data_IF_868329241990
#
_entry.id   IF_868329241990
#
_cell.length_a   1.000
_cell.length_b   1.000
_cell.length_c   1.000
_cell.angle_alpha   90.00
_cell.angle_beta   90.00
_cell.angle_gamma   90.00
#
_symmetry.space_group_name_H-M   'P 1'
#
loop_
_entity.id
_entity.type
_entity.pdbx_description
1 polymer ?
#
# COMPACT_ATOMS: atom_id res chain seq x y z
N UNK A 1 -11.96 -31.56 -3.01
CA UNK A 1 -12.23 -30.81 -4.04
C UNK A 1 -13.37 -29.85 -3.56
N UNK A 2 -12.73 -28.57 -3.51
CA UNK A 2 -13.92 -27.72 -2.95
C UNK A 2 -14.40 -26.91 -4.44
N UNK A 3 -15.83 -27.22 -4.72
CA UNK A 3 -15.90 -26.36 -6.07
C UNK A 3 -16.07 -24.89 -5.60
N UNK A 4 -15.94 -24.23 -6.80
CA UNK A 4 -15.82 -22.75 -6.52
C UNK A 4 -16.62 -22.23 -6.37
N UNK A 5 -17.34 -21.09 -5.67
CA UNK A 5 -18.72 -20.27 -5.42
C UNK A 5 -18.70 -19.81 -7.14
N UNK A 6 -19.96 -20.16 -6.80
CA UNK A 6 -21.15 -19.34 -8.04
C UNK A 6 -20.59 -18.37 -8.06
N UNK A 7 -19.99 -17.72 -9.31
CA UNK A 7 -20.06 -16.47 -10.18
C UNK A 7 -21.01 -15.85 -9.53
N UNK A 8 -21.08 -14.66 -9.07
CA UNK A 8 -22.52 -13.86 -9.05
C UNK A 8 -22.87 -13.11 -10.23
N UNK A 9 -23.88 -13.01 -11.22
CA UNK A 9 -24.40 -11.91 -12.06
C UNK A 9 -24.54 -10.67 -11.54
N UNK A 10 -24.85 -9.79 -12.65
CA UNK A 10 -24.44 -8.38 -11.97
C UNK A 10 -26.03 -7.92 -11.28
N UNK A 11 -27.12 -8.33 -11.36
CA UNK A 11 -28.32 -8.46 -10.38
C UNK A 11 -28.12 -8.93 -9.28
N UNK A 12 -27.55 -10.23 -9.07
CA UNK A 12 -26.54 -10.61 -7.59
C UNK A 12 -25.99 -9.80 -7.03
N UNK A 13 -24.75 -9.43 -7.67
CA UNK A 13 -23.87 -8.34 -6.82
C UNK A 13 -24.72 -7.09 -6.37
N UNK A 14 -25.59 -6.59 -7.48
CA UNK A 14 -26.46 -5.36 -6.74
C UNK A 14 -27.48 -5.51 -5.56
N UNK A 15 -27.99 -6.77 -5.67
CA UNK A 15 -28.66 -7.09 -4.50
C UNK A 15 -28.07 -7.43 -3.31
N UNK A 16 -27.22 -7.62 -3.43
CA UNK A 16 -25.90 -7.94 -2.22
C UNK A 16 -25.26 -6.67 -1.70
N UNK A 17 -24.99 -5.60 -3.08
CA UNK A 17 -24.74 -4.77 -2.29
C UNK A 17 -26.25 -3.92 -1.36
N UNK A 18 -27.06 -3.82 -1.90
CA UNK A 18 -28.13 -3.38 -1.25
C UNK A 18 -28.49 -3.98 -0.03
N UNK A 19 -28.17 -5.40 -0.09
CA UNK A 19 -28.37 -6.49 1.17
C UNK A 19 -27.70 -6.06 2.70
N UNK A 20 -25.89 -5.52 1.94
CA UNK A 20 -25.29 -4.76 3.00
C UNK A 20 -25.24 -3.38 3.38
N UNK A 21 -25.66 -2.61 2.93
CA UNK A 21 -26.17 -1.46 3.30
C UNK A 21 -28.08 -1.33 4.12
N UNK A 22 -28.37 -1.98 3.96
CA UNK A 22 -29.30 -2.69 4.89
C UNK A 22 -29.38 -3.01 6.38
N UNK A 23 -28.27 -4.36 6.43
CA UNK A 23 -27.50 -4.28 7.40
C UNK A 23 -26.69 -4.02 7.96
N UNK A 24 -26.23 -2.73 7.60
CA UNK A 24 -24.95 -1.80 8.27
C UNK A 24 -26.21 -0.30 9.12
N UNK A 25 -27.10 -0.62 8.32
CA UNK A 25 -27.85 0.29 8.72
C UNK A 25 -29.09 -0.27 9.99
N UNK A 26 -29.28 -0.74 9.96
CA UNK A 26 -30.10 -1.51 11.11
C UNK A 26 -30.12 -1.46 12.00
N UNK A 27 -28.72 -0.95 13.06
CA UNK A 27 -28.00 -1.12 14.16
C UNK A 27 -28.08 0.52 14.41
N UNK A 28 -27.87 1.31 13.38
CA UNK A 28 -27.84 2.92 13.50
C UNK A 28 -28.91 3.44 13.95
N UNK A 29 -28.83 4.78 14.80
CA UNK A 29 -29.81 5.29 15.43
C UNK A 29 -30.28 6.10 14.51
N UNK A 30 -31.83 6.57 14.29
CA UNK A 30 -32.43 7.31 13.66
C UNK A 30 -31.88 8.59 13.10
N UNK A 31 -31.79 8.91 11.72
CA UNK A 31 -30.65 10.30 11.24
C UNK A 31 -30.26 10.00 10.64
N UNK A 32 -29.21 8.99 10.71
CA UNK A 32 -27.86 8.89 9.72
C UNK A 32 -28.34 9.22 8.26
N UNK A 33 -27.20 9.92 7.75
CA UNK A 33 -27.26 10.58 6.22
C UNK A 33 -26.62 9.71 5.26
N UNK A 34 -25.27 9.68 5.12
CA UNK A 34 -24.69 8.52 4.99
C UNK A 34 -23.59 7.68 5.93
N UNK A 35 -23.51 6.32 5.00
CA UNK A 35 -22.83 5.68 5.45
C UNK A 35 -21.54 5.28 4.39
N UNK A 36 -20.06 5.34 5.17
CA UNK A 36 -19.06 4.60 4.27
C UNK A 36 -18.99 3.38 5.01
N UNK A 37 -18.56 2.57 4.18
CA UNK A 37 -17.29 1.08 4.59
C UNK A 37 -16.31 1.08 3.66
N UNK A 38 -15.43 0.58 4.40
CA UNK A 38 -13.96 0.40 3.86
C UNK A 38 -13.75 -1.05 4.16
N UNK A 39 -13.82 -2.47 3.35
CA UNK A 39 -13.53 -3.56 3.70
C UNK A 39 -12.24 -3.87 2.84
N UNK A 40 -11.55 -4.59 3.61
CA UNK A 40 -9.69 -5.06 2.97
C UNK A 40 -9.95 -6.72 3.94
N UNK A 41 -9.73 -7.00 2.85
CA UNK A 41 -9.27 -8.64 3.27
C UNK A 41 -8.35 -9.25 2.30
N UNK A 42 -7.26 -10.36 2.80
CA UNK A 42 -6.66 -11.31 2.19
C UNK A 42 -6.50 -12.61 2.85
N UNK A 43 -7.17 -13.66 1.78
CA UNK A 43 -6.77 -14.91 2.99
C UNK A 43 -8.04 -14.96 3.87
N UNK A 44 -7.65 -15.18 5.49
CA UNK A 44 -8.35 -15.11 6.20
C UNK A 44 -8.57 -14.03 7.28
N UNK A 45 -7.45 -12.65 6.75
CA UNK A 45 -7.28 -11.76 7.45
C UNK A 45 -8.33 -10.34 6.89
N UNK A 46 -9.28 -10.31 7.99
CA UNK A 46 -10.14 -9.54 7.19
C UNK A 46 -10.51 -8.21 7.94
N UNK A 47 -10.24 -6.73 7.54
CA UNK A 47 -10.71 -5.43 8.10
C UNK A 47 -12.02 -4.93 7.88
N UNK A 48 -12.95 -4.15 8.55
CA UNK A 48 -13.84 -3.52 7.80
C UNK A 48 -13.76 -2.43 8.57
N UNK A 49 -13.63 -1.02 7.98
CA UNK A 49 -14.67 0.22 8.84
C UNK A 49 -15.80 0.75 8.57
N UNK A 50 -16.53 0.78 9.72
CA UNK A 50 -17.80 1.77 8.83
C UNK A 50 -17.64 3.26 9.60
N UNK A 51 -17.87 3.93 8.69
CA UNK A 51 -17.92 5.24 8.99
C UNK A 51 -19.66 6.28 8.92
N UNK A 52 -20.12 6.63 10.22
CA UNK A 52 -21.65 7.09 9.33
C UNK A 52 -21.44 8.27 10.13
N UNK A 53 -22.45 9.48 8.90
CA UNK A 53 -22.36 10.90 8.99
C UNK A 53 -23.92 11.14 9.63
N UNK A 54 -24.31 11.46 10.27
CA UNK A 54 -25.63 11.94 10.82
C UNK A 54 -25.91 13.65 10.01
N UNK A 55 -27.04 14.16 10.61
CA UNK A 55 -27.48 15.56 10.16
C UNK A 55 -26.73 16.85 10.89
N UNK A 56 -25.82 16.36 11.65
CA UNK A 56 -24.60 17.38 12.04
C UNK A 56 -22.95 17.21 11.08
N UNK A 57 -23.67 16.37 9.96
CA UNK A 57 -22.00 16.25 8.43
C UNK A 57 -21.30 16.06 9.30
N UNK A 58 -21.07 15.22 10.73
CA UNK A 58 -19.47 14.67 11.10
C UNK A 58 -19.81 13.33 10.94
N UNK A 59 -18.50 12.82 10.74
CA UNK A 59 -18.89 11.66 10.49
C UNK A 59 -18.38 10.93 11.68
N UNK A 60 -18.37 9.60 12.26
CA UNK A 60 -18.25 9.22 13.36
C UNK A 60 -17.87 7.42 13.22
N UNK A 61 -17.07 6.82 13.73
CA UNK A 61 -16.85 5.32 13.67
C UNK A 61 -18.40 4.99 14.14
N UNK A 62 -18.36 3.63 13.71
CA UNK A 62 -19.35 2.67 14.49
C UNK A 62 -18.97 0.70 13.76
N UNK A 63 -19.56 0.34 14.45
CA UNK A 63 -19.30 -0.69 14.45
C UNK A 63 -20.11 -1.75 13.41
N UNK A 64 -19.74 -2.28 12.13
CA UNK A 64 -20.38 -3.34 11.24
C UNK A 64 -21.07 -4.59 12.13
N UNK A 65 -22.63 -5.05 11.57
CA UNK A 65 -22.88 -5.60 11.66
C UNK A 65 -22.06 -7.29 11.67
N UNK A 66 -22.14 -8.12 12.39
CA UNK A 66 -21.61 -9.73 11.33
C UNK A 66 -22.15 -10.07 10.58
N UNK A 67 -23.80 -9.92 10.23
CA UNK A 67 -24.68 -10.25 8.98
C UNK A 67 -23.56 -9.21 7.66
N UNK A 68 -23.09 -7.93 8.16
CA UNK A 68 -22.83 -7.05 7.08
C UNK A 68 -21.38 -7.07 6.61
N UNK A 69 -20.91 -7.67 7.65
CA UNK A 69 -19.46 -8.41 6.74
C UNK A 69 -19.44 -9.58 6.68
N UNK A 70 -20.71 -10.57 6.84
CA UNK A 70 -20.98 -11.91 6.31
C UNK A 70 -21.32 -11.46 4.88
N UNK A 71 -22.25 -10.45 4.72
CA UNK A 71 -22.73 -10.14 2.90
C UNK A 71 -21.25 -9.41 2.15
N UNK A 72 -20.30 -8.81 2.70
CA UNK A 72 -19.36 -8.41 2.03
C UNK A 72 -18.26 -9.81 1.71
N UNK A 73 -18.42 -10.72 2.75
CA UNK A 73 -17.34 -11.42 2.60
C UNK A 73 -17.99 -12.65 1.34
N UNK A 74 -19.22 -12.71 1.40
CA UNK A 74 -19.84 -13.53 -0.06
C UNK A 74 -20.12 -12.77 -1.45
N UNK A 75 -20.30 -11.22 -1.39
CA UNK A 75 -20.08 -10.19 -2.24
C UNK A 75 -18.60 -10.42 -2.99
N UNK A 76 -17.19 -10.56 -1.89
CA UNK A 76 -16.05 -10.73 -2.41
C UNK A 76 -16.07 -12.41 -3.17
N UNK A 77 -16.59 -13.24 -2.20
CA UNK A 77 -16.06 -14.52 -2.88
C UNK A 77 -16.90 -14.86 -4.44
N UNK A 78 -18.03 -14.31 -4.70
CA UNK A 78 -18.85 -14.02 -5.65
C UNK A 78 -18.82 -13.36 -6.94
N UNK A 79 -17.40 -12.26 -6.38
CA UNK A 79 -16.95 -11.76 -7.46
C UNK A 79 -15.39 -12.10 -7.94
N UNK A 80 -15.32 -12.94 -7.65
CA UNK A 80 -14.33 -14.07 -8.07
C UNK A 80 -13.98 -14.44 -9.56
N UNK A 81 -12.96 -14.32 -10.20
CA UNK A 81 -12.77 -14.46 -12.08
C UNK A 81 -11.79 -15.28 -11.74
N UNK A 82 -11.90 -16.61 -12.63
CA UNK A 82 -10.67 -17.41 -12.48
C UNK A 82 -9.73 -16.62 -13.41
N UNK A 83 -8.28 -17.14 -12.91
CA UNK A 83 -7.36 -16.30 -13.06
C UNK A 83 -6.71 -15.09 -13.06
N UNK A 84 -8.15 -14.07 -12.63
CA UNK A 84 -7.75 -12.74 -12.22
C UNK A 84 -8.04 -12.27 -10.87
N UNK A 85 -8.74 -13.40 -10.16
CA UNK A 85 -9.06 -13.36 -9.01
C UNK A 85 -10.17 -12.23 -8.24
N UNK A 86 -10.29 -12.04 -6.76
CA UNK A 86 -11.06 -11.61 -6.81
C UNK A 86 -10.24 -9.86 -5.88
N UNK A 87 -11.26 -9.02 -5.64
CA UNK A 87 -10.74 -7.82 -5.07
C UNK A 87 -9.93 -7.68 -3.62
N UNK A 88 -9.46 -6.71 -2.62
CA UNK A 88 -8.59 -6.63 -1.58
C UNK A 88 -9.21 -5.59 -1.06
N UNK A 89 -9.76 -4.64 -1.54
CA UNK A 89 -10.29 -3.97 -0.72
C UNK A 89 -11.77 -3.19 -1.44
N UNK A 90 -12.62 -2.68 -0.72
CA UNK A 90 -13.87 -1.94 -1.34
C UNK A 90 -14.01 -1.29 -0.47
N UNK A 91 -14.59 -0.23 -1.51
CA UNK A 91 -14.98 1.44 -0.63
C UNK A 91 -16.79 1.55 -1.17
N UNK A 92 -17.89 1.59 -0.57
CA UNK A 92 -19.29 1.45 -0.83
C UNK A 92 -19.84 2.34 0.08
N UNK A 93 -20.24 3.47 -0.52
CA UNK A 93 -21.01 4.86 0.23
C UNK A 93 -22.76 4.65 -0.16
N UNK A 94 -23.47 4.57 0.88
CA UNK A 94 -24.28 4.65 1.08
C UNK A 94 -25.22 5.86 1.76
N UNK A 95 -26.11 6.25 0.54
CA UNK A 95 -26.87 7.75 1.61
C UNK A 95 -28.03 7.06 1.86
N UNK A 96 -29.17 7.31 2.85
CA UNK A 96 -30.46 7.10 3.38
C UNK A 96 -30.91 6.20 2.49
N UNK A 97 -31.30 6.36 1.05
CA UNK A 97 -32.21 5.59 0.64
C UNK A 97 -31.96 4.88 -0.88
N UNK A 98 -30.49 5.44 -1.27
CA UNK A 98 -29.53 4.96 -2.48
C UNK A 98 -27.99 4.41 -2.15
N UNK A 99 -27.61 3.70 -2.81
CA UNK A 99 -26.23 3.57 -3.35
C UNK A 99 -26.23 5.06 -3.92
N UNK A 100 -24.43 5.30 -3.20
CA UNK A 100 -23.84 6.75 -3.95
C UNK A 100 -22.63 6.30 -4.62
N UNK A 101 -22.17 5.52 -4.02
CA UNK A 101 -20.39 4.71 -4.73
C UNK A 101 -20.46 3.08 -4.06
N UNK A 102 -19.95 2.33 -5.31
CA UNK A 102 -19.02 1.23 -5.27
C UNK A 102 -17.90 1.22 -5.93
N UNK A 103 -16.69 1.42 -5.03
CA UNK A 103 -15.30 0.99 -5.90
C UNK A 103 -14.99 -0.27 -5.48
N UNK A 104 -13.65 -1.00 -5.95
CA UNK A 104 -13.43 -2.45 -5.89
C UNK A 104 -12.54 -2.48 -6.52
N UNK A 105 -10.86 -2.45 -5.70
CA UNK A 105 -10.20 -2.53 -6.19
C UNK A 105 -9.16 -4.14 -5.91
N UNK A 106 -8.77 -4.29 -7.48
CA UNK A 106 -8.50 -5.67 -6.95
C UNK A 106 -6.90 -6.07 -7.40
N UNK A 107 -5.81 -4.81 -7.70
CA UNK A 107 -4.41 -5.20 -7.79
C UNK A 107 -3.83 -3.77 -7.12
N UNK A 108 -4.27 -3.01 -6.39
CA UNK A 108 -3.86 -2.00 -5.74
C UNK A 108 -3.78 -2.85 -4.04
N UNK A 109 -2.82 -2.56 -3.40
CA UNK A 109 -2.16 -2.92 -2.21
C UNK A 109 -3.42 -2.31 -1.49
N UNK A 110 -4.08 -2.70 0.00
CA UNK A 110 -4.92 -2.08 0.60
C UNK A 110 -4.11 -1.70 2.03
N UNK A 111 -4.83 -0.06 1.99
CA UNK A 111 -4.06 0.14 3.49
C UNK A 111 -4.76 -0.38 4.84
N UNK A 112 -3.88 -1.93 5.51
CA UNK A 112 -4.05 -2.32 6.21
C UNK A 112 -3.59 -1.85 7.58
N UNK A 113 -4.46 -1.72 8.44
CA UNK A 113 -4.29 -1.17 9.96
C UNK A 113 -3.50 -2.12 10.53
N UNK A 114 -3.49 -3.52 10.12
CA UNK A 114 -1.89 -4.55 10.79
C UNK A 114 -1.87 -5.20 9.71
N UNK A 115 -0.75 -5.02 9.25
CA UNK A 115 -0.22 -5.68 7.46
C UNK A 115 -0.43 -7.55 7.91
N UNK A 116 -1.16 -8.20 7.24
CA UNK A 116 -1.20 -9.76 7.31
C UNK A 116 -0.06 -10.38 6.87
N UNK A 117 0.30 -11.45 7.89
CA UNK A 117 1.35 -12.31 7.41
C UNK A 117 1.65 -12.95 6.02
N UNK A 118 2.68 -13.16 5.31
CA UNK A 118 2.65 -13.30 4.45
C UNK A 118 2.03 -14.49 3.36
N UNK A 119 1.75 -15.89 5.18
CA UNK A 119 0.97 -16.94 4.73
C UNK A 119 -0.55 -16.35 4.65
N UNK A 120 -1.14 -14.73 4.80
CA UNK A 120 -2.58 -14.18 5.11
C UNK A 120 -2.56 -14.08 3.06
N UNK A 121 -1.54 -13.95 2.24
CA UNK A 121 -1.23 -13.61 1.08
C UNK A 121 -1.06 -14.75 0.13
N UNK A 122 -0.28 -16.04 0.54
CA UNK A 122 -0.34 -17.12 0.40
C UNK A 122 -1.85 -17.92 0.17
N UNK A 123 -2.66 -17.68 1.44
CA UNK A 123 -3.88 -17.87 1.24
C UNK A 123 -4.94 -17.20 0.73
N UNK A 124 -4.64 -16.14 0.24
CA UNK A 124 -5.37 -15.47 -0.64
C UNK A 124 -5.13 -16.12 -1.88
N UNK A 125 -3.96 -15.88 -2.44
CA UNK A 125 -3.99 -16.89 -4.25
C UNK A 125 -4.63 -18.55 -4.12
N UNK A 126 -4.33 -19.17 -2.61
CA UNK A 126 -4.79 -20.37 -2.89
C UNK A 126 -6.43 -20.37 -2.67
N UNK A 127 -7.42 -19.34 -2.08
CA UNK A 127 -9.04 -19.30 -2.23
C UNK A 127 -9.24 -18.86 -3.41
N UNK A 128 -8.16 -17.53 -3.98
CA UNK A 128 -8.85 -17.05 -5.03
C UNK A 128 -7.83 -16.74 -6.17
N UNK A 129 -7.45 -18.03 -7.07
CA UNK A 129 -6.34 -18.43 -7.99
C UNK A 129 -6.28 -17.40 -8.93
N UNK A 130 -5.16 -16.35 -8.97
CA UNK A 130 -4.71 -15.53 -10.13
C UNK A 130 -3.73 -16.36 -10.82
N UNK A 131 -4.19 -16.25 -12.24
CA UNK A 131 -2.70 -16.44 -13.87
C UNK A 131 -1.75 -15.65 -13.14
N UNK A 132 -0.15 -16.28 -13.30
CA UNK A 132 0.62 -15.55 -13.04
C UNK A 132 0.95 -13.82 -13.51
N UNK A 133 0.55 -13.65 -14.64
CA UNK A 133 0.43 -12.31 -15.24
C UNK A 133 -0.63 -11.19 -14.68
N UNK A 134 -1.17 -12.16 -13.61
CA UNK A 134 -2.52 -11.33 -13.04
C UNK A 134 -2.04 -11.15 -11.42
N UNK A 135 -1.17 -11.56 -10.98
CA UNK A 135 -0.52 -11.33 -9.48
C UNK A 135 0.44 -9.95 -9.92
N UNK A 136 -0.29 -8.89 -8.91
CA UNK A 136 0.45 -7.50 -9.21
C UNK A 136 1.79 -7.76 -8.31
N UNK A 137 2.78 -7.33 -8.45
CA UNK A 137 3.72 -7.45 -7.98
C UNK A 137 4.22 -7.34 -6.80
N UNK A 138 3.38 -6.25 -6.13
CA UNK A 138 3.17 -6.27 -4.65
C UNK A 138 3.07 -7.76 -3.74
N UNK A 139 1.91 -8.31 -4.24
CA UNK A 139 1.30 -9.69 -3.91
C UNK A 139 1.96 -10.93 -3.80
N UNK A 140 3.07 -10.28 -5.44
CA UNK A 140 3.68 -11.75 -5.23
C UNK A 140 4.84 -11.26 -3.74
N UNK A 141 5.62 -10.09 -3.54
CA UNK A 141 6.48 -10.12 -2.38
C UNK A 141 5.74 -10.69 -1.10
N UNK A 142 4.16 -10.29 -1.48
CA UNK A 142 3.80 -10.16 0.35
C UNK A 142 3.82 -11.74 0.25
N UNK A 143 3.05 -12.49 -0.15
CA UNK A 143 3.17 -13.93 -0.79
C UNK A 143 4.47 -14.76 -0.17
N UNK A 144 5.60 -13.76 -0.63
CA UNK A 144 6.72 -14.60 -0.64
C UNK A 144 6.69 -15.53 -2.00
N UNK A 145 6.14 -14.97 -3.03
CA UNK A 145 6.64 -15.71 -4.34
C UNK A 145 7.82 -15.24 -5.02
N UNK A 146 8.14 -14.28 -4.55
CA UNK A 146 9.97 -13.87 -5.08
C UNK A 146 10.68 -14.32 -4.03
N UNK A 147 10.83 -15.15 -3.34
CA UNK A 147 11.61 -16.11 -2.65
C UNK A 147 12.37 -16.60 -3.09
N UNK A 148 13.74 -16.82 -3.91
CA UNK A 148 14.61 -17.32 -3.56
C UNK A 148 14.76 -18.77 -2.51
N UNK A 149 14.27 -19.60 -1.85
CA UNK A 149 14.36 -20.50 -0.82
C UNK A 149 15.68 -19.76 0.16
N UNK A 150 15.32 -19.59 1.28
CA UNK A 150 16.85 -19.76 2.09
C UNK A 150 16.86 -21.06 2.31
N UNK A 151 18.01 -21.34 1.86
CA UNK A 151 19.33 -22.29 2.62
C UNK A 151 18.67 -24.11 2.43
N UNK A 152 18.74 -24.69 1.61
CA UNK A 152 19.23 -26.20 1.53
C UNK A 152 20.87 -26.03 0.83
N UNK A 153 21.91 -26.65 1.45
CA UNK A 153 23.10 -26.37 0.80
C UNK A 153 23.49 -26.99 -0.61
N UNK A 154 23.23 -26.25 -1.49
CA UNK A 154 23.90 -26.56 -2.76
C UNK A 154 24.76 -25.59 -2.98
N UNK A 155 26.47 -25.93 -2.97
CA UNK A 155 27.39 -25.21 -3.88
C UNK A 155 27.31 -24.52 -4.94
N UNK A 156 27.89 -23.64 -4.88
CA UNK A 156 28.26 -22.36 -6.07
C UNK A 156 28.01 -22.64 -7.41
N UNK A 157 26.88 -22.04 -7.82
CA UNK A 157 27.45 -21.51 -9.34
C UNK A 157 26.93 -20.05 -9.10
N UNK A 158 27.79 -19.10 -9.50
CA UNK A 158 27.38 -17.66 -9.90
C UNK A 158 26.97 -17.25 -11.64
N UNK A 159 25.45 -16.74 -11.31
CA UNK A 159 24.90 -16.62 -12.51
C UNK A 159 24.61 -15.05 -12.30
N UNK A 160 25.58 -14.13 -12.55
CA UNK A 160 25.39 -12.64 -12.83
C UNK A 160 24.19 -12.16 -12.78
N UNK A 161 24.80 -10.73 -11.60
CA UNK A 161 24.03 -9.43 -11.96
C UNK A 161 23.00 -9.15 -12.61
N UNK A 162 21.80 -9.26 -12.58
CA UNK A 162 20.89 -8.13 -13.90
C UNK A 162 21.24 -6.38 -12.79
N UNK A 163 21.70 -6.11 -13.86
CA UNK A 163 21.84 -4.49 -13.44
C UNK A 163 20.92 -3.41 -13.14
N UNK A 164 19.38 -3.93 -13.72
CA UNK A 164 18.45 -2.66 -14.52
C UNK A 164 17.22 -2.39 -13.62
N UNK A 165 17.29 -2.51 -12.15
CA UNK A 165 16.01 -2.89 -11.21
C UNK A 165 16.63 -1.57 -9.97
N UNK A 166 15.79 -0.08 -10.13
CA UNK A 166 15.64 0.61 -9.56
C UNK A 166 15.34 0.67 -8.66
N UNK A 167 15.91 0.72 -7.48
CA UNK A 167 15.90 0.93 -5.95
C UNK A 167 15.34 1.94 -5.44
N UNK A 168 14.45 1.83 -4.28
CA UNK A 168 13.68 2.39 -3.35
C UNK A 168 13.92 2.16 -2.24
N UNK A 169 14.47 3.11 -0.90
CA UNK A 169 15.26 3.30 -0.12
C UNK A 169 14.05 2.74 1.34
N UNK A 170 14.37 2.20 2.53
CA UNK A 170 13.32 2.11 3.61
C UNK A 170 13.40 3.63 4.26
N UNK A 171 12.11 3.86 4.15
CA UNK A 171 11.99 5.19 5.27
C UNK A 171 11.75 4.62 6.57
N UNK A 172 11.69 4.00 6.98
CA UNK A 172 11.56 3.13 8.41
C UNK A 172 12.31 1.62 8.58
N UNK A 173 13.04 1.17 9.57
CA UNK A 173 13.39 0.29 9.59
C UNK A 173 12.42 -0.93 10.19
N UNK A 174 11.76 -0.60 11.29
CA UNK A 174 10.14 -1.27 11.35
C UNK A 174 9.13 0.32 12.30
N UNK A 175 8.21 -1.18 12.97
CA UNK A 175 7.48 -0.37 14.04
C UNK A 175 7.19 -0.98 15.19
N UNK A 176 7.25 0.00 16.03
CA UNK A 176 7.68 -0.57 17.96
C UNK A 176 6.53 -1.13 18.20
N UNK A 177 5.62 -1.92 19.42
CA UNK A 177 4.96 -2.23 19.82
C UNK A 177 3.63 -1.34 19.58
N UNK A 178 3.88 0.03 19.88
CA UNK A 178 2.71 1.05 19.67
C UNK A 178 2.54 1.96 18.52
N UNK A 179 3.02 1.06 17.15
CA UNK A 179 2.99 1.43 16.16
C UNK A 179 3.57 2.79 15.37
N UNK A 180 4.62 3.32 16.12
CA UNK A 180 5.63 4.31 15.97
C UNK A 180 6.74 3.50 15.29
N UNK A 181 7.04 4.37 14.06
CA UNK A 181 8.35 4.17 13.31
C UNK A 181 9.76 3.75 13.93
N UNK A 182 10.14 2.76 14.09
CA UNK A 182 11.59 2.45 14.37
C UNK A 182 12.34 2.78 13.43
N UNK A 183 13.42 3.41 13.68
CA UNK A 183 14.58 3.46 12.96
C UNK A 183 15.78 3.05 13.61
N UNK A 184 16.33 2.42 13.29
CA UNK A 184 17.39 1.93 14.10
C UNK A 184 18.89 1.88 13.50
N UNK A 185 19.33 2.72 13.19
CA UNK A 185 20.61 3.52 12.33
C UNK A 185 21.36 3.93 12.94
N UNK A 186 22.73 4.02 12.45
CA UNK A 186 24.06 4.99 12.92
C UNK A 186 23.51 6.50 12.30
N UNK A 187 23.50 7.19 13.75
CA UNK A 187 23.19 8.52 13.54
C UNK A 187 24.60 8.91 12.02
N UNK A 188 24.40 9.94 11.47
CA UNK A 188 24.89 10.27 10.26
C UNK A 188 26.01 11.55 11.57
N UNK A 189 27.23 11.76 10.80
CA UNK A 189 27.87 13.01 11.28
C UNK A 189 27.69 14.08 10.66
N UNK A 190 27.67 15.19 11.29
CA UNK A 190 26.75 16.53 10.97
C UNK A 190 27.44 17.16 9.32
N UNK A 191 28.75 16.27 9.58
CA UNK A 191 29.00 16.68 7.86
C UNK A 191 29.03 16.61 6.51
N UNK A 192 28.39 14.94 6.87
CA UNK A 192 28.46 13.69 6.30
C UNK A 192 26.47 13.73 5.78
N UNK A 193 26.14 14.17 6.77
CA UNK A 193 24.41 14.44 7.06
C UNK A 193 24.23 15.68 6.14
N UNK A 194 24.66 16.92 6.21
CA UNK A 194 24.70 18.14 5.11
C UNK A 194 24.71 18.17 3.72
N UNK A 195 26.02 16.58 3.50
CA UNK A 195 26.38 16.11 1.92
C UNK A 195 25.38 15.30 1.11
N UNK A 196 24.88 14.78 2.45
CA UNK A 196 23.39 13.53 1.94
C UNK A 196 22.44 14.66 1.47
N UNK A 197 21.91 15.39 2.61
CA UNK A 197 20.87 16.38 1.98
C UNK A 197 20.95 16.99 0.75
N UNK A 198 22.59 17.42 0.63
CA UNK A 198 22.47 18.05 -0.50
C UNK A 198 22.32 17.03 -1.85
N UNK A 199 22.86 15.79 -1.45
CA UNK A 199 22.37 15.07 -3.02
C UNK A 199 21.15 14.55 -3.29
N UNK A 200 20.56 14.73 -1.72
CA UNK A 200 18.87 13.84 -1.67
C UNK A 200 18.09 14.90 -2.64
N UNK A 201 18.66 16.57 -2.09
CA UNK A 201 17.71 17.83 -2.82
C UNK A 201 17.53 18.20 -3.91
N UNK A 202 18.78 17.34 -4.14
CA UNK A 202 19.84 17.87 -5.54
C UNK A 202 18.92 16.89 -6.92
N UNK A 203 18.51 16.21 -6.79
CA UNK A 203 17.80 15.20 -7.32
C UNK A 203 16.85 15.81 -8.01
N UNK A 204 16.57 15.03 -9.09
CA UNK A 204 15.45 15.68 -10.23
C UNK A 204 13.87 14.87 -9.16
N UNK A 205 13.04 15.68 -9.09
CA UNK A 205 11.55 15.39 -8.52
C UNK A 205 10.86 14.71 -10.30
N UNK A 206 10.38 13.81 -9.98
CA UNK A 206 9.61 12.90 -11.05
C UNK A 206 8.13 12.81 -10.73
N UNK A 207 7.67 12.92 -9.53
CA UNK A 207 6.06 13.00 -9.30
C UNK A 207 6.19 14.11 -8.22
N UNK A 208 5.11 14.83 -7.99
CA UNK A 208 4.83 15.50 -7.18
C UNK A 208 3.11 15.81 -6.99
N UNK A 209 2.70 15.07 -5.37
CA UNK A 209 1.56 15.96 -5.35
C UNK A 209 1.47 17.01 -4.63
N UNK A 210 0.25 17.76 -4.34
CA UNK A 210 0.49 19.22 -4.26
C UNK A 210 0.37 19.24 -2.71
N UNK A 211 -0.50 17.69 -1.71
CA UNK A 211 -0.81 17.45 -0.84
C UNK A 211 0.81 17.49 0.25
N UNK A 212 0.46 17.05 1.90
CA UNK A 212 1.59 16.82 2.75
C UNK A 212 0.99 15.56 3.23
N UNK A 213 2.22 15.24 3.89
CA UNK A 213 1.84 13.97 4.85
C UNK A 213 1.93 13.77 6.01
N UNK A 214 1.39 13.61 7.23
CA UNK A 214 1.05 13.60 8.47
C UNK A 214 3.04 13.24 8.71
N UNK A 215 3.45 14.00 9.79
CA UNK A 215 4.57 13.96 10.50
C UNK A 215 4.93 12.42 11.04
N UNK A 216 5.17 11.11 10.87
CA UNK A 216 4.93 9.64 11.49
C UNK A 216 5.76 9.33 12.51
N UNK A 217 6.69 10.89 13.14
CA UNK A 217 7.78 11.00 14.20
C UNK A 217 7.10 11.87 15.02
N UNK A 218 6.21 12.88 14.57
CA UNK A 218 5.84 14.04 15.37
C UNK A 218 3.53 14.14 14.73
N UNK A 219 3.09 13.02 15.15
CA UNK A 219 1.79 12.85 14.44
C UNK A 219 0.64 14.18 14.78
N UNK A 220 1.07 15.20 15.82
CA UNK A 220 0.24 16.12 16.57
C UNK A 220 0.44 17.59 15.56
N UNK A 221 1.73 17.74 14.64
CA UNK A 221 2.23 18.72 14.04
C UNK A 221 1.40 18.50 12.68
N UNK A 222 1.28 20.02 12.15
CA UNK A 222 0.92 20.33 10.63
C UNK A 222 1.63 19.14 9.56
N UNK A 223 0.68 18.63 8.62
CA UNK A 223 1.07 17.59 7.28
C UNK A 223 2.35 18.38 6.72
N UNK A 224 3.71 18.14 6.86
CA UNK A 224 4.61 18.75 6.68
C UNK A 224 5.46 18.04 5.26
N UNK A 225 5.41 16.74 5.42
CA UNK A 225 5.70 16.03 4.75
C UNK A 225 5.89 15.93 3.47
N UNK A 226 6.80 16.35 2.35
CA UNK A 226 6.25 16.25 1.25
C UNK A 226 6.11 15.22 0.20
N UNK A 227 4.84 15.25 -0.58
CA UNK A 227 4.34 13.93 -1.25
C UNK A 227 5.12 14.24 -2.44
N UNK A 228 6.82 14.19 -2.97
CA UNK A 228 7.34 14.03 -3.93
C UNK A 228 8.12 13.21 -3.87
N UNK A 229 8.24 12.64 -5.16
CA UNK A 229 9.74 11.45 -5.43
C UNK A 229 10.35 12.20 -6.30
N UNK A 230 11.79 11.79 -5.87
CA UNK A 230 13.53 12.33 -6.38
C UNK A 230 13.83 11.05 -7.14
N UNK A 231 14.33 11.04 -8.02
CA UNK A 231 15.21 10.12 -8.73
C UNK A 231 16.96 10.44 -9.02
N UNK A 232 17.89 10.01 -8.55
CA UNK A 232 19.17 9.72 -9.18
C UNK A 232 19.96 8.92 -10.74
N UNK A 233 18.39 8.07 -11.18
CA UNK A 233 18.21 7.23 -12.25
C UNK A 233 18.45 5.82 -12.10
N UNK A 234 19.26 5.20 -10.62
CA UNK A 234 19.25 4.58 -10.20
C UNK A 234 18.76 3.82 -8.56
N UNK A 235 18.37 5.08 -7.88
CA UNK A 235 17.35 4.76 -6.95
C UNK A 235 16.00 6.24 -7.33
N UNK A 236 15.27 5.97 -6.70
CA UNK A 236 14.00 6.60 -6.55
C UNK A 236 13.36 6.63 -4.57
N UNK A 237 13.24 7.91 -4.45
CA UNK A 237 12.70 8.56 -3.01
C UNK A 237 11.52 8.87 -2.84
N UNK A 238 10.83 8.97 -1.71
CA UNK A 238 10.05 10.09 -1.38
C UNK A 238 10.79 11.15 -1.00
N UNK A 239 10.22 12.46 -0.61
CA UNK A 239 10.73 13.73 -0.10
C UNK A 239 10.41 13.27 1.56
N UNK A 240 9.85 12.62 1.72
CA UNK A 240 9.94 12.05 3.08
C UNK A 240 11.78 12.03 3.59
N UNK A 241 12.47 11.26 2.62
CA UNK A 241 13.58 10.53 3.00
C UNK A 241 14.64 11.86 3.87
N UNK A 242 14.87 12.60 2.44
CA UNK A 242 15.10 14.05 3.23
C UNK A 242 14.56 15.31 4.63
N UNK A 243 13.57 14.85 4.34
CA UNK A 243 12.27 15.65 5.66
C UNK A 243 13.13 15.02 7.15
N UNK A 244 13.23 13.42 7.06
CA UNK A 244 13.32 13.01 8.38
C UNK A 244 14.71 12.92 8.91
N UNK A 245 15.78 13.07 7.49
CA UNK A 245 16.87 13.44 7.87
C UNK A 245 17.47 15.07 8.28
N UNK A 246 16.32 15.61 7.81
CA UNK A 246 16.53 17.33 7.79
C UNK A 246 15.96 17.38 9.76
N UNK A 247 14.42 17.05 9.59
CA UNK A 247 14.09 17.77 10.91
C UNK A 247 14.10 16.82 12.18
N UNK A 248 14.77 15.13 12.31
CA UNK A 248 14.22 14.25 13.14
C UNK A 248 15.85 13.76 13.00
N UNK A 249 16.79 13.95 12.30
CA UNK A 249 18.12 13.51 12.43
C UNK A 249 18.16 11.94 11.86
N UNK A 250 17.08 11.37 11.24
CA UNK A 250 16.83 9.89 10.52
C UNK A 250 17.88 9.80 9.44
N UNK A 251 18.63 8.91 9.69
CA UNK A 251 19.76 8.56 9.21
C UNK A 251 18.85 7.54 7.48
N UNK A 252 19.11 7.83 6.68
CA UNK A 252 18.45 7.18 5.68
C UNK A 252 18.96 5.52 5.51
N UNK A 253 18.08 4.84 4.61
CA UNK A 253 18.43 3.65 4.48
C UNK A 253 19.70 2.96 4.08
N UNK A 254 20.87 2.04 5.17
CA UNK A 254 22.18 2.00 4.97
C UNK A 254 22.22 1.51 3.24
N UNK A 255 21.80 1.01 3.04
CA UNK A 255 21.64 1.06 0.85
C UNK A 255 22.02 2.23 0.23
N UNK A 256 20.80 2.91 0.35
CA UNK A 256 21.13 4.46 -0.30
C UNK A 256 22.14 5.36 0.61
N UNK A 257 22.40 4.65 1.14
CA UNK A 257 23.62 5.50 2.19
C UNK A 257 25.04 4.86 1.49
N UNK A 258 25.20 3.86 1.45
CA UNK A 258 26.50 3.15 0.46
C UNK A 258 26.44 3.84 -0.86
N UNK A 259 25.34 3.70 -1.56
CA UNK A 259 25.22 4.07 -3.00
C UNK A 259 25.61 5.32 -3.09
N UNK A 260 25.06 6.77 -2.12
CA UNK A 260 25.12 7.88 -2.37
C UNK A 260 26.76 7.95 -1.72
N UNK A 261 27.22 7.21 -0.96
CA UNK A 261 28.56 7.22 -0.50
C UNK A 261 29.63 6.77 -1.85
N UNK A 262 29.25 5.90 -2.51
CA UNK A 262 29.96 5.36 -3.80
C UNK A 262 30.33 6.14 -4.72
N UNK A 263 28.64 6.72 -4.85
CA UNK A 263 29.00 8.18 -5.46
C UNK A 263 29.40 9.49 -5.65
N UNK A 264 30.32 9.09 -4.26
CA UNK A 264 30.76 10.29 -3.54
C UNK A 264 29.91 11.64 -3.30
N UNK A 265 28.98 11.56 -2.94
CA UNK A 265 27.73 12.46 -2.87
C UNK A 265 27.77 13.69 -4.00
N UNK A 266 27.74 13.09 -5.48
CA UNK A 266 28.04 13.36 -6.70
C UNK A 266 26.50 12.88 -7.76
N UNK A 267 25.61 14.02 -7.52
CA UNK A 267 23.92 13.43 -8.51
C UNK A 267 24.80 13.11 -10.27
N UNK A 268 24.46 11.82 -10.70
CA UNK A 268 24.78 10.91 -11.97
C UNK A 268 23.50 12.36 -12.47
N UNK A 269 23.97 12.20 -13.53
CA UNK A 269 23.35 13.18 -15.40
C UNK A 269 21.89 11.82 -15.50
N UNK A 270 20.89 12.47 -14.75
CA UNK A 270 19.46 11.66 -15.01
C UNK A 270 19.30 12.12 -16.23
N UNK A 271 18.59 11.17 -17.10
CA UNK A 271 17.88 11.74 -18.92
C UNK A 271 16.44 11.42 -18.47
N UNK A 272 15.96 11.38 -19.25
CA UNK A 272 14.34 11.49 -19.76
C UNK A 272 13.88 9.63 -19.39
N UNK A 273 15.03 8.75 -20.17
CA UNK A 273 14.39 7.66 -19.71
C UNK A 273 14.65 7.03 -18.42
N UNK A 274 15.27 7.13 -17.53
CA UNK A 274 15.63 6.94 -16.18
C UNK A 274 14.50 7.66 -15.11
N UNK A 275 13.96 9.24 -15.91
CA UNK A 275 12.84 9.94 -15.07
C UNK A 275 11.81 8.46 -15.42
N UNK A 276 10.84 8.61 -16.53
CA UNK A 276 10.27 7.64 -16.82
C UNK A 276 10.65 6.18 -16.42
N UNK A 277 11.46 5.80 -16.49
CA UNK A 277 11.47 4.32 -15.64
C UNK A 277 10.94 4.52 -13.96
N UNK A 278 11.23 5.83 -13.29
CA UNK A 278 11.12 5.83 -12.05
C UNK A 278 9.76 6.01 -12.26
N UNK A 279 9.05 6.95 -12.63
CA UNK A 279 7.72 7.40 -12.61
C UNK A 279 6.57 5.69 -12.97
N UNK A 280 6.93 5.31 -13.94
CA UNK A 280 6.59 3.84 -14.00
C UNK A 280 6.59 2.99 -12.59
N UNK A 281 7.65 3.04 -12.27
CA UNK A 281 8.11 2.22 -10.86
C UNK A 281 7.23 2.84 -10.03
N UNK A 282 7.18 4.10 -10.00
CA UNK A 282 5.83 4.96 -8.76
C UNK A 282 4.37 4.83 -9.11
N UNK A 283 3.98 4.86 -10.20
CA UNK A 283 2.87 4.58 -10.44
C UNK A 283 2.04 3.41 -11.24
N UNK A 284 2.99 2.14 -11.40
CA UNK A 284 2.69 1.29 -11.39
C UNK A 284 2.23 0.84 -13.39
N UNK A 285 2.84 2.03 -13.78
CA UNK A 285 2.38 2.01 -15.44
C UNK A 285 3.34 1.43 -16.39
N UNK A 286 3.97 0.56 -17.18
CA UNK A 286 4.98 0.08 -17.74
C UNK A 286 5.36 0.76 -18.77
N UNK A 287 6.83 1.43 -18.57
CA UNK A 287 7.49 2.55 -19.85
C UNK A 287 6.87 2.50 -21.18
N UNK A 288 6.91 2.99 -21.69
CA UNK A 288 6.25 2.61 -23.47
C UNK A 288 7.36 2.74 -23.91
#
# INVERSE_FOLDING_TARGET
>A
MTQPPASLNQQQQQQLVWQIGHALATPLPPGWQQMRVEYRAAGRHIEVDLLVTGQDGLPRPAQPSPEAVQLLGNLRAGMYQPGRGTWLSAILVYGSATVLSTDFLVDVEPPWRQAPPPIGFQDELRFFPRAEESIPPWLRQRAGLDVVPAAAPSVATPLAETPDSLKSPRVYDGLDESGRPVVNREPLSPAERDRVLAYLDAAPVVLASRSYDADAFDPDREPLVPLNFRTDGRWYWPGAVAYYLREHDVAPDPELLGHIRALRFTLPEVGEPERELAVAAITGQPST
#
